data_IF_388441123367
#
_entry.id   IF_388441123367
#
_cell.length_a   1.000
_cell.length_b   1.000
_cell.length_c   1.000
_cell.angle_alpha   90.00
_cell.angle_beta   90.00
_cell.angle_gamma   90.00
#
_symmetry.space_group_name_H-M   'P 1'
#
loop_
_entity.id
_entity.type
_entity.pdbx_description
1 polymer ?
#
# COMPACT_ATOMS: atom_id res chain seq x y z
N UNK A 1 66.38 -16.23 -46.80
CA UNK A 1 65.58 -15.18 -46.87
C UNK A 1 64.39 -16.06 -47.65
N UNK A 2 63.19 -15.77 -46.87
CA UNK A 2 62.15 -15.00 -46.57
C UNK A 2 60.54 -15.67 -47.00
N UNK A 3 60.20 -16.83 -46.89
CA UNK A 3 58.79 -16.29 -47.44
C UNK A 3 57.63 -16.24 -46.10
N UNK A 4 57.30 -14.80 -46.73
CA UNK A 4 56.52 -14.16 -45.43
C UNK A 4 54.75 -15.32 -45.39
N UNK A 5 54.65 -15.69 -44.48
CA UNK A 5 53.63 -15.56 -43.85
C UNK A 5 52.55 -14.26 -43.43
N UNK A 6 51.97 -13.89 -44.38
CA UNK A 6 51.11 -12.37 -44.16
C UNK A 6 49.63 -13.10 -44.10
N UNK A 7 49.30 -14.06 -43.47
CA UNK A 7 47.64 -13.97 -43.39
C UNK A 7 47.41 -12.92 -42.40
N UNK A 8 46.42 -11.80 -43.60
CA UNK A 8 46.44 -10.35 -42.93
C UNK A 8 45.50 -10.29 -41.47
N UNK A 9 46.02 -9.77 -40.45
CA UNK A 9 45.77 -9.36 -39.24
C UNK A 9 43.88 -8.95 -39.53
N UNK A 10 43.37 -8.62 -40.95
CA UNK A 10 42.04 -8.28 -41.20
C UNK A 10 41.35 -9.44 -41.64
N UNK A 11 42.22 -10.22 -42.04
CA UNK A 11 41.29 -11.81 -42.66
C UNK A 11 41.01 -12.20 -41.18
N UNK A 12 41.97 -12.60 -40.32
CA UNK A 12 41.72 -12.81 -38.53
C UNK A 12 40.30 -12.05 -38.28
N UNK A 13 40.58 -10.64 -38.17
CA UNK A 13 39.07 -10.12 -37.31
C UNK A 13 38.09 -9.99 -38.55
N UNK A 14 37.96 -10.42 -39.67
CA UNK A 14 36.90 -10.94 -41.13
C UNK A 14 35.82 -12.82 -39.87
N UNK A 15 36.82 -13.53 -39.64
CA UNK A 15 36.43 -14.23 -39.57
C UNK A 15 35.99 -13.99 -37.62
N UNK A 16 36.90 -13.34 -36.56
CA UNK A 16 35.89 -12.87 -34.83
C UNK A 16 34.71 -11.93 -35.30
N UNK A 17 34.51 -11.81 -36.64
CA UNK A 17 33.28 -10.87 -36.51
C UNK A 17 32.26 -11.39 -37.32
N UNK A 18 32.12 -12.57 -37.68
CA UNK A 18 31.46 -14.15 -38.09
C UNK A 18 31.13 -14.93 -36.81
N UNK A 19 30.36 -14.65 -35.73
CA UNK A 19 30.20 -15.81 -34.97
C UNK A 19 29.75 -16.35 -35.59
N UNK A 20 30.38 -18.21 -35.30
CA UNK A 20 30.30 -19.20 -35.65
C UNK A 20 28.96 -19.88 -36.11
N UNK A 21 28.46 -19.99 -37.15
CA UNK A 21 26.95 -20.70 -37.25
C UNK A 21 26.55 -20.81 -36.49
N UNK A 22 25.94 -20.80 -34.99
CA UNK A 22 24.81 -21.37 -34.27
C UNK A 22 23.70 -21.96 -34.93
N UNK A 23 24.26 -23.38 -34.52
CA UNK A 23 23.17 -24.51 -35.58
C UNK A 23 21.77 -24.00 -35.34
N UNK A 24 21.13 -24.37 -36.22
CA UNK A 24 19.87 -23.89 -36.50
C UNK A 24 19.05 -24.20 -35.24
N UNK A 25 18.91 -25.45 -34.91
CA UNK A 25 18.54 -25.69 -33.28
C UNK A 25 18.67 -24.87 -32.06
N UNK A 26 19.95 -24.34 -32.15
CA UNK A 26 20.82 -23.56 -31.22
C UNK A 26 19.71 -22.55 -30.90
N UNK A 27 19.34 -21.45 -31.92
CA UNK A 27 18.67 -20.48 -32.40
C UNK A 27 17.38 -20.63 -32.36
N UNK A 28 16.73 -21.76 -32.38
CA UNK A 28 15.16 -21.97 -32.24
C UNK A 28 15.45 -22.23 -30.44
N UNK A 29 15.97 -23.37 -30.08
CA UNK A 29 16.13 -23.37 -28.42
C UNK A 29 16.39 -21.81 -27.75
N UNK A 30 16.97 -20.77 -28.07
CA UNK A 30 17.27 -19.66 -27.88
C UNK A 30 15.76 -18.81 -27.97
N UNK A 31 15.08 -18.77 -29.28
CA UNK A 31 13.96 -18.21 -29.38
C UNK A 31 13.26 -18.76 -28.33
N UNK A 32 12.86 -19.89 -27.97
CA UNK A 32 11.82 -20.57 -27.19
C UNK A 32 12.06 -20.24 -25.60
N UNK A 33 13.23 -20.43 -25.28
CA UNK A 33 13.89 -19.79 -24.11
C UNK A 33 13.46 -18.41 -23.54
N UNK A 34 13.80 -17.52 -24.70
CA UNK A 34 13.69 -15.96 -24.32
C UNK A 34 12.31 -15.63 -24.61
N UNK A 35 11.46 -16.52 -25.39
CA UNK A 35 9.54 -16.41 -25.48
C UNK A 35 8.91 -16.24 -23.96
N UNK A 36 9.22 -18.15 -23.71
CA UNK A 36 9.02 -18.43 -21.90
C UNK A 36 9.66 -17.62 -21.00
N UNK A 37 10.61 -16.74 -20.68
CA UNK A 37 11.03 -16.00 -20.15
C UNK A 37 9.73 -14.52 -20.26
N UNK A 38 10.00 -14.42 -21.21
CA UNK A 38 9.29 -12.91 -21.43
C UNK A 38 7.86 -13.53 -20.67
N UNK A 39 7.57 -14.38 -21.12
CA UNK A 39 5.57 -15.02 -20.81
C UNK A 39 5.46 -14.60 -19.50
N UNK A 40 6.91 -15.25 -19.12
CA UNK A 40 6.54 -15.70 -17.65
C UNK A 40 6.77 -14.38 -16.69
N UNK A 41 7.54 -13.29 -17.17
CA UNK A 41 7.35 -12.17 -16.80
C UNK A 41 6.27 -11.21 -16.82
N UNK A 42 5.93 -11.42 -18.35
CA UNK A 42 4.41 -10.82 -18.19
C UNK A 42 3.57 -11.39 -17.46
N UNK A 43 3.19 -12.40 -17.02
CA UNK A 43 2.21 -12.97 -16.19
C UNK A 43 2.41 -12.72 -14.67
N UNK A 44 4.24 -12.37 -14.49
CA UNK A 44 4.19 -12.20 -12.63
C UNK A 44 4.21 -10.50 -12.95
N UNK A 45 4.18 -9.83 -13.84
CA UNK A 45 3.16 -8.57 -13.62
C UNK A 45 1.79 -8.38 -13.61
N UNK A 46 1.58 -9.33 -14.36
CA UNK A 46 -0.34 -8.96 -14.08
C UNK A 46 -0.49 -9.45 -12.82
N UNK A 47 0.16 -10.68 -12.19
CA UNK A 47 -0.38 -11.00 -10.68
C UNK A 47 0.19 -9.75 -9.91
N UNK A 48 1.03 -9.27 -10.02
CA UNK A 48 1.07 -7.92 -9.17
C UNK A 48 0.73 -6.98 -9.43
N UNK A 49 0.03 -6.39 -10.66
CA UNK A 49 -0.76 -5.11 -10.95
C UNK A 49 -2.05 -5.82 -10.56
N UNK A 50 -2.58 -6.91 -11.00
CA UNK A 50 -3.91 -7.22 -10.41
C UNK A 50 -4.12 -6.99 -8.45
N UNK A 51 -2.82 -7.52 -8.07
CA UNK A 51 -3.12 -7.12 -6.77
C UNK A 51 -3.03 -5.70 -6.58
N UNK A 52 -2.40 -5.10 -6.97
CA UNK A 52 -2.24 -3.27 -6.95
C UNK A 52 -3.70 -2.49 -7.31
N UNK A 53 -4.41 -3.17 -8.38
CA UNK A 53 -5.66 -2.74 -8.53
C UNK A 53 -6.81 -3.24 -8.10
N UNK A 54 -6.27 -4.30 -7.04
CA UNK A 54 -7.62 -4.63 -6.42
C UNK A 54 -7.58 -3.86 -5.12
N UNK A 55 -6.24 -3.46 -4.48
CA UNK A 55 -6.06 -2.61 -3.47
C UNK A 55 -6.52 -0.98 -3.98
N UNK A 56 -6.02 -0.86 -5.19
CA UNK A 56 -6.92 0.60 -5.36
C UNK A 56 -8.38 0.67 -5.03
N UNK A 57 -8.92 -0.82 -5.25
CA UNK A 57 -10.27 -0.85 -5.07
C UNK A 57 -10.94 -0.77 -3.39
N UNK A 58 -10.04 -1.43 -2.75
CA UNK A 58 -9.76 -1.18 -1.12
C UNK A 58 -9.27 0.16 -0.73
N UNK A 59 -8.64 1.04 -1.45
CA UNK A 59 -8.77 2.53 -1.04
C UNK A 59 -9.65 3.30 -1.01
N UNK A 60 -10.93 3.00 -2.60
CA UNK A 60 -11.46 3.89 -2.77
C UNK A 60 -12.66 2.99 -1.68
N UNK A 61 -12.45 2.17 -1.01
CA UNK A 61 -13.39 1.87 -0.20
C UNK A 61 -13.20 2.70 1.39
N UNK A 62 -12.14 3.13 1.65
CA UNK A 62 -11.55 3.95 2.64
C UNK A 62 -11.58 3.46 3.99
N UNK A 63 -11.20 1.86 3.54
CA UNK A 63 -11.23 1.16 5.31
C UNK A 63 -10.18 1.11 5.78
N UNK A 64 -8.79 1.17 5.00
CA UNK A 64 -7.45 1.37 5.63
C UNK A 64 -7.26 2.46 7.04
N UNK A 65 -6.39 2.26 7.61
CA UNK A 65 -6.50 2.32 8.75
C UNK A 65 -5.51 3.96 9.22
N UNK A 66 -6.29 5.26 8.34
CA UNK A 66 -5.63 6.47 8.19
C UNK A 66 -5.70 7.23 9.83
N UNK A 67 -6.64 6.77 10.54
CA UNK A 67 -7.03 7.67 11.29
C UNK A 67 -6.43 6.93 13.06
N UNK A 68 -5.79 7.65 13.52
CA UNK A 68 -5.11 7.31 14.90
C UNK A 68 -6.64 7.19 16.38
N UNK A 69 -7.57 8.10 15.82
CA UNK A 69 -8.28 7.91 16.81
C UNK A 69 -10.18 6.58 16.77
N UNK A 70 -9.08 5.64 15.51
CA UNK A 70 -9.56 4.66 15.53
C UNK A 70 -9.58 3.39 15.67
N UNK A 71 -10.05 2.37 15.37
CA UNK A 71 -9.99 0.80 15.10
C UNK A 71 -8.66 0.70 14.07
N UNK A 72 -7.67 -0.18 14.18
CA UNK A 72 -6.88 -0.60 15.52
C UNK A 72 -6.44 0.35 16.45
N UNK A 73 -5.72 1.04 16.29
CA UNK A 73 -5.15 2.15 17.25
C UNK A 73 -5.91 2.23 18.72
N UNK A 74 -7.31 2.27 18.45
CA UNK A 74 -8.11 2.92 19.08
C UNK A 74 -9.38 2.48 19.23
N UNK A 75 -9.71 1.91 20.45
CA UNK A 75 -11.57 1.21 20.46
C UNK A 75 -12.64 2.02 20.18
N UNK A 76 -12.38 3.13 18.89
CA UNK A 76 -13.79 3.59 18.70
C UNK A 76 -13.97 2.93 17.40
N UNK A 77 -14.75 1.86 16.49
CA UNK A 77 -15.10 1.75 15.33
C UNK A 77 -15.27 3.13 14.45
N UNK A 78 -14.53 2.88 13.68
CA UNK A 78 -15.16 3.82 12.27
C UNK A 78 -16.26 3.22 12.06
N UNK A 79 -17.36 4.94 11.27
CA UNK A 79 -18.28 4.73 10.47
C UNK A 79 -18.00 4.98 9.34
N UNK A 80 -18.16 3.77 8.08
CA UNK A 80 -17.71 3.63 6.67
C UNK A 80 -18.84 3.03 6.27
N UNK A 81 -19.29 4.51 5.23
CA UNK A 81 -20.55 4.51 3.98
C UNK A 81 -20.29 3.11 3.26
N UNK A 82 -21.44 2.34 3.37
CA UNK A 82 -21.02 1.59 1.71
C UNK A 82 -21.11 1.95 0.85
N UNK A 83 -20.08 1.40 -0.19
CA UNK A 83 -19.93 1.43 -1.67
C UNK A 83 -20.15 0.80 -2.29
N UNK A 84 -20.50 0.56 -3.80
CA UNK A 84 -20.49 -0.40 -4.86
C UNK A 84 -19.05 -0.12 -5.58
N UNK A 85 -18.15 -0.41 -5.46
CA UNK A 85 -17.08 -0.39 -6.05
C UNK A 85 -16.63 -1.39 -7.65
N UNK A 86 -16.73 -0.79 -8.74
CA UNK A 86 -16.67 -1.59 -10.23
C UNK A 86 -15.67 -1.63 -10.34
N UNK A 87 -15.48 -3.32 -10.60
CA UNK A 87 -14.38 -3.59 -10.81
C UNK A 87 -14.20 -4.67 -12.63
N UNK A 88 -13.16 -4.79 -13.23
CA UNK A 88 -12.97 -5.62 -14.35
C UNK A 88 -14.24 -4.73 -15.69
N UNK A 89 -13.56 -3.17 -15.62
CA UNK A 89 -14.53 -2.71 -16.38
C UNK A 89 -14.09 -2.49 -17.63
N UNK A 90 -15.15 -3.10 -19.07
CA UNK A 90 -14.88 -3.48 -19.99
C UNK A 90 -16.24 -2.82 -20.83
N UNK A 91 -15.47 -2.50 -21.85
CA UNK A 91 -16.93 -1.76 -22.94
C UNK A 91 -16.37 -2.83 -24.62
N UNK A 92 -17.85 -2.91 -24.46
CA UNK A 92 -18.33 -3.81 -25.36
C UNK A 92 -18.99 -3.53 -26.40
N UNK A 93 -19.18 -3.12 -27.12
CA UNK A 93 -20.20 -2.77 -28.28
C UNK A 93 -21.03 -1.84 -28.16
N UNK A 94 -20.53 -0.85 -27.35
CA UNK A 94 -20.96 0.49 -26.76
C UNK A 94 -21.36 0.07 -25.35
N UNK A 95 -21.70 -0.87 -24.94
CA UNK A 95 -21.87 -1.02 -23.13
C UNK A 95 -20.94 -1.17 -22.21
N UNK A 96 -21.16 -0.60 -21.36
CA UNK A 96 -19.81 -1.24 -19.93
C UNK A 96 -20.84 -1.95 -19.38
N UNK A 97 -19.43 -3.24 -19.28
CA UNK A 97 -19.30 -4.13 -18.25
C UNK A 97 -18.72 -4.08 -16.88
N UNK A 98 -19.22 -3.94 -15.92
CA UNK A 98 -18.19 -4.17 -14.45
C UNK A 98 -18.79 -5.09 -13.36
N UNK A 99 -18.32 -6.07 -12.81
CA UNK A 99 -17.88 -6.69 -11.63
C UNK A 99 -18.40 -5.26 -10.36
N UNK A 100 -19.52 -5.36 -9.63
CA UNK A 100 -19.73 -4.80 -8.50
C UNK A 100 -19.33 -5.72 -7.22
N UNK A 101 -18.12 -4.80 -6.65
CA UNK A 101 -17.64 -5.29 -4.75
C UNK A 101 -17.71 -4.22 -3.80
N UNK A 102 -18.45 -5.19 -2.91
CA UNK A 102 -17.91 -3.94 -1.85
C UNK A 102 -17.40 -4.52 -0.80
N UNK A 103 -16.86 -3.95 0.09
CA UNK A 103 -15.76 -4.12 1.78
C UNK A 103 -16.10 -4.22 2.49
N UNK A 104 -17.16 -4.84 3.28
CA UNK A 104 -17.66 -4.54 4.95
C UNK A 104 -16.78 -4.38 5.16
N UNK A 105 -16.96 -3.39 6.54
CA UNK A 105 -16.12 -3.01 7.68
C UNK A 105 -17.54 -2.80 8.51
N UNK A 106 -18.56 -2.39 8.48
CA UNK A 106 -19.48 -2.10 9.61
C UNK A 106 -20.36 -3.54 10.01
N UNK A 107 -20.92 -3.26 11.06
CA UNK A 107 -21.73 -4.87 11.10
C UNK A 107 -22.80 -4.75 10.84
N UNK A 108 -23.56 -6.32 10.55
CA UNK A 108 -25.04 -5.87 9.81
C UNK A 108 -25.38 -7.70 10.09
N UNK A 109 -26.68 -7.38 10.29
CA UNK A 109 -27.41 -8.95 10.69
C UNK A 109 -27.01 -10.08 9.94
N UNK A 110 -26.08 -10.08 8.70
CA UNK A 110 -25.79 -11.44 8.23
C UNK A 110 -24.21 -11.74 8.53
N UNK A 111 -24.62 -12.82 9.43
CA UNK A 111 -23.30 -13.49 9.94
C UNK A 111 -21.40 -13.76 8.60
N UNK A 112 -22.19 -13.83 7.48
CA UNK A 112 -20.88 -13.84 6.47
C UNK A 112 -20.79 -12.50 6.56
N UNK A 113 -21.14 -11.52 6.10
CA UNK A 113 -20.97 -10.37 6.22
C UNK A 113 -20.27 -9.76 7.11
N UNK A 114 -20.18 -9.82 8.55
CA UNK A 114 -19.65 -10.07 9.83
C UNK A 114 -18.37 -10.46 10.15
N UNK A 115 -17.77 -11.81 9.24
CA UNK A 115 -16.70 -12.40 9.40
C UNK A 115 -15.92 -11.47 8.78
N UNK A 116 -15.65 -10.81 7.55
CA UNK A 116 -15.72 -10.33 6.70
C UNK A 116 -15.10 -9.22 7.49
N UNK A 117 -16.33 -8.47 8.16
CA UNK A 117 -16.01 -6.64 8.51
C UNK A 117 -15.35 -6.92 10.11
N UNK A 118 -15.24 -8.05 10.43
CA UNK A 118 -14.03 -8.50 11.77
C UNK A 118 -12.67 -8.33 11.27
N UNK A 119 -12.43 -9.23 10.06
CA UNK A 119 -10.95 -9.75 9.04
C UNK A 119 -10.72 -7.91 8.59
N UNK A 120 -11.63 -7.13 8.29
CA UNK A 120 -10.89 -5.90 7.76
C UNK A 120 -10.83 -4.91 8.91
N UNK A 121 -10.98 -5.22 10.61
CA UNK A 121 -11.05 -4.63 10.85
C UNK A 121 -9.96 -4.99 11.90
N UNK A 122 -9.27 -6.10 11.66
CA UNK A 122 -8.39 -6.59 12.16
C UNK A 122 -6.92 -6.18 11.70
N UNK A 123 -6.06 -6.34 12.56
CA UNK A 123 -4.61 -6.14 11.28
C UNK A 123 -3.67 -6.53 12.74
N UNK A 124 -2.86 -7.44 12.61
CA UNK A 124 -1.88 -8.31 13.17
C UNK A 124 -1.04 -7.51 14.16
N UNK A 125 -0.17 -6.77 13.49
CA UNK A 125 0.71 -5.68 14.41
C UNK A 125 -0.08 -4.71 15.10
N UNK A 126 -1.13 -3.95 14.71
CA UNK A 126 -1.80 -3.06 15.00
C UNK A 126 -2.53 -3.54 16.38
N UNK A 127 -2.99 -4.80 16.45
CA UNK A 127 -3.65 -5.49 17.24
C UNK A 127 -2.53 -5.87 18.49
N UNK A 128 -1.32 -6.35 17.71
CA UNK A 128 -0.49 -6.66 19.08
C UNK A 128 -0.05 -5.55 19.51
N UNK A 129 0.22 -4.60 19.07
CA UNK A 129 0.63 -2.91 19.41
C UNK A 129 -0.45 -2.53 20.69
N UNK A 130 -1.99 -2.88 20.23
CA UNK A 130 -2.69 -2.22 20.74
C UNK A 130 -2.87 -2.84 22.34
N UNK A 131 -2.62 -4.06 22.24
CA UNK A 131 -2.79 -5.26 23.28
C UNK A 131 -1.41 -4.50 24.24
N UNK A 132 -0.51 -4.23 23.70
CA UNK A 132 0.83 -3.70 24.52
C UNK A 132 0.28 -2.30 25.03
N UNK A 133 -0.40 -1.76 24.74
CA UNK A 133 -1.07 0.02 25.69
C UNK A 133 -1.72 -0.39 26.66
N UNK A 134 -2.98 -1.86 26.41
CA UNK A 134 -3.81 -1.86 27.51
C UNK A 134 -3.42 -2.76 28.60
N UNK A 135 -1.90 -3.05 28.83
CA UNK A 135 -1.15 -3.89 30.05
C UNK A 135 -0.71 -2.99 30.92
N UNK A 136 -1.42 -3.11 32.28
CA UNK A 136 -1.71 -2.30 33.51
C UNK A 136 -0.17 -1.97 34.25
N UNK A 137 1.13 -2.62 33.71
CA UNK A 137 2.26 -2.32 34.19
C UNK A 137 3.23 -1.93 33.04
N UNK A 138 2.52 -0.75 32.46
CA UNK A 138 3.29 0.04 31.12
C UNK A 138 3.86 1.18 31.44
N UNK A 139 4.87 1.07 31.02
CA UNK A 139 5.72 2.39 31.24
C UNK A 139 5.90 3.56 30.18
N UNK A 140 5.98 4.72 30.77
CA UNK A 140 6.23 6.04 29.76
C UNK A 140 7.38 6.10 28.24
N UNK A 141 8.05 5.31 28.83
CA UNK A 141 9.36 5.03 27.48
C UNK A 141 8.89 3.78 26.79
N UNK A 142 7.83 2.80 26.76
CA UNK A 142 7.03 1.87 26.40
C UNK A 142 6.33 2.39 25.26
N UNK A 143 5.24 3.38 26.25
CA UNK A 143 4.46 4.24 25.12
C UNK A 143 4.56 5.50 24.05
N UNK A 144 5.96 5.16 24.39
CA UNK A 144 6.61 6.30 23.75
C UNK A 144 7.28 5.95 22.15
N UNK A 145 8.15 4.91 22.13
CA UNK A 145 8.08 4.13 21.19
C UNK A 145 6.63 3.27 20.58
N UNK A 146 5.59 2.90 21.21
CA UNK A 146 4.30 2.24 20.91
C UNK A 146 3.57 4.03 19.75
N UNK A 147 3.41 5.01 20.19
CA UNK A 147 3.32 6.15 19.55
C UNK A 147 3.87 6.28 18.18
N UNK A 148 4.83 6.28 18.34
CA UNK A 148 6.16 6.66 17.34
C UNK A 148 5.98 5.47 16.06
N UNK A 149 5.61 4.49 16.31
CA UNK A 149 5.15 3.01 15.11
C UNK A 149 3.48 3.57 15.05
N UNK A 150 2.59 3.18 15.88
CA UNK A 150 1.15 4.05 15.69
C UNK A 150 1.26 5.12 14.39
N UNK A 151 2.25 6.59 14.94
CA UNK A 151 2.32 7.15 13.72
C UNK A 151 2.75 6.89 12.81
N UNK A 152 3.69 6.03 12.97
CA UNK A 152 4.45 6.00 11.25
C UNK A 152 3.37 4.59 10.12
N UNK A 153 2.32 3.72 11.12
CA UNK A 153 1.67 3.23 10.82
C UNK A 153 0.72 4.01 9.71
N UNK A 154 -0.09 4.75 10.72
CA UNK A 154 -1.11 5.52 10.26
C UNK A 154 -0.79 6.54 8.71
N UNK A 155 0.41 7.08 9.17
CA UNK A 155 1.12 7.87 7.86
C UNK A 155 1.74 7.17 6.95
N UNK A 156 1.88 5.86 7.14
CA UNK A 156 2.12 4.99 5.58
C UNK A 156 0.90 4.59 4.66
N UNK A 157 -0.46 4.14 6.06
CA UNK A 157 -1.55 3.74 5.62
C UNK A 157 -2.14 5.09 4.72
N UNK A 158 -1.87 6.71 5.18
CA UNK A 158 -2.80 7.51 4.51
C UNK A 158 -1.95 7.67 3.41
N UNK A 159 -0.52 7.46 3.26
CA UNK A 159 -0.43 7.77 2.13
C UNK A 159 -0.28 6.68 1.10
N UNK A 160 -0.33 5.44 1.03
CA UNK A 160 -0.97 3.87 0.72
C UNK A 160 -2.24 4.50 -0.13
N UNK A 161 -3.62 5.09 0.82
CA UNK A 161 -4.83 5.48 0.66
C UNK A 161 -5.20 5.95 -0.45
N UNK A 162 -4.22 7.21 -0.26
CA UNK A 162 -4.32 8.39 -1.15
C UNK A 162 -3.81 8.00 -2.50
N UNK A 163 -2.54 7.89 -2.24
CA UNK A 163 -1.93 7.45 -3.91
C UNK A 163 -2.44 5.95 -4.65
N UNK A 164 -3.48 4.69 -3.89
CA UNK A 164 -4.14 3.75 -4.64
C UNK A 164 -5.50 4.83 -4.78
N UNK A 165 -6.16 5.24 -4.28
CA UNK A 165 -7.00 6.39 -4.15
C UNK A 165 -7.14 7.23 -5.79
N UNK A 166 -5.65 7.85 -5.85
CA UNK A 166 -5.34 8.33 -7.23
C UNK A 166 -5.21 7.75 -7.83
N UNK A 167 -4.55 6.42 -8.13
CA UNK A 167 -4.12 5.62 -9.30
C UNK A 167 -5.55 4.71 -9.79
N UNK A 168 -6.44 4.71 -8.95
CA UNK A 168 -8.18 4.42 -9.21
C UNK A 168 -8.79 5.41 -10.02
N UNK A 169 -8.90 6.78 -9.55
CA UNK A 169 -9.77 7.54 -9.96
C UNK A 169 -8.79 8.28 -11.20
N UNK A 170 -7.59 8.44 -11.85
CA UNK A 170 -6.81 8.50 -12.38
C UNK A 170 -6.30 7.71 -14.10
N UNK A 171 -6.78 6.30 -13.70
CA UNK A 171 -6.05 5.73 -14.70
C UNK A 171 -6.70 5.04 -15.12
N UNK A 172 -6.97 4.17 -16.03
CA UNK A 172 -7.32 3.12 -16.85
C UNK A 172 -7.33 1.51 -15.87
N UNK A 173 -7.93 0.83 -15.24
CA UNK A 173 -7.79 -0.69 -14.58
C UNK A 173 -6.86 -0.95 -15.72
N UNK A 174 -6.75 -1.16 -17.51
CA UNK A 174 -5.53 -2.11 -17.69
C UNK A 174 -4.08 -1.27 -17.42
N UNK A 175 -4.15 0.07 -17.32
CA UNK A 175 -2.78 0.63 -17.29
C UNK A 175 -2.64 0.60 -15.61
N UNK A 176 -3.00 0.20 -15.20
CA UNK A 176 -2.51 0.28 -13.40
C UNK A 176 -2.09 -1.34 -13.50
N UNK A 177 -3.36 -2.28 -14.32
CA UNK A 177 -2.50 -3.70 -14.54
C UNK A 177 -1.62 -3.60 -14.88
N UNK A 178 -1.42 -3.07 -16.26
CA UNK A 178 0.37 -3.35 -16.51
C UNK A 178 1.30 -2.15 -15.99
N UNK A 179 1.21 -1.28 -15.51
CA UNK A 179 2.22 -0.30 -14.89
C UNK A 179 2.01 0.11 -13.08
N UNK A 180 1.03 -0.40 -12.96
CA UNK A 180 0.86 -0.26 -11.43
C UNK A 180 1.78 -0.85 -10.58
N UNK A 181 2.89 -2.07 -10.78
CA UNK A 181 3.81 -1.96 -10.62
C UNK A 181 5.09 -1.14 -10.54
N UNK A 182 5.49 -0.67 -11.70
CA UNK A 182 6.29 0.15 -11.97
C UNK A 182 6.17 1.62 -11.49
N UNK A 183 4.63 1.95 -11.26
CA UNK A 183 4.22 3.46 -10.38
C UNK A 183 4.93 2.65 -8.90
N UNK A 184 4.45 2.14 -8.16
CA UNK A 184 4.83 1.77 -6.89
C UNK A 184 6.51 1.72 -6.79
N UNK A 185 6.97 0.75 -7.61
CA UNK A 185 8.80 0.69 -7.87
C UNK A 185 9.05 2.21 -7.77
N UNK A 186 8.88 3.11 -8.67
CA UNK A 186 9.58 4.23 -8.99
C UNK A 186 9.25 5.51 -7.47
N UNK A 187 7.66 5.05 -6.85
CA UNK A 187 7.39 5.81 -5.75
C UNK A 187 8.02 5.78 -4.98
N UNK A 188 8.21 4.11 -4.41
CA UNK A 188 8.64 3.75 -3.11
C UNK A 188 9.47 4.58 -2.57
N UNK A 189 11.13 4.65 -3.22
CA UNK A 189 12.31 5.54 -2.82
C UNK A 189 11.87 7.30 -2.03
N UNK A 190 10.54 7.43 -2.70
CA UNK A 190 10.58 8.86 -2.61
C UNK A 190 9.45 8.74 -1.27
N UNK A 191 8.40 7.74 -1.26
CA UNK A 191 7.78 7.40 0.22
C UNK A 191 8.77 7.05 1.52
N UNK A 192 9.99 6.35 0.97
CA UNK A 192 10.74 6.23 2.19
C UNK A 192 11.52 7.50 2.37
N UNK A 193 11.81 8.12 1.98
CA UNK A 193 12.61 9.29 2.74
C UNK A 193 11.34 10.30 2.92
N UNK A 194 10.34 10.26 2.74
CA UNK A 194 9.60 11.29 3.24
C UNK A 194 9.42 10.68 4.67
N UNK A 195 9.06 9.28 4.57
CA UNK A 195 8.94 8.74 5.44
C UNK A 195 9.91 8.51 6.83
N UNK A 196 10.98 8.21 6.66
CA UNK A 196 12.53 9.03 6.87
C UNK A 196 12.41 10.03 8.04
N UNK A 197 12.24 11.16 7.07
CA UNK A 197 11.67 12.62 7.86
C UNK A 197 10.44 13.00 9.05
N UNK A 198 9.61 12.42 8.46
CA UNK A 198 8.43 11.68 9.56
C UNK A 198 8.51 11.51 10.74
N UNK A 199 9.22 10.26 10.74
CA UNK A 199 9.76 9.49 11.64
C UNK A 199 10.96 10.61 12.61
N UNK A 200 11.83 11.38 12.17
CA UNK A 200 12.30 11.98 12.94
C UNK A 200 11.70 13.13 14.04
N UNK A 201 10.21 13.52 12.76
CA UNK A 201 9.01 14.45 13.47
C UNK A 201 8.85 13.71 14.84
N UNK A 202 8.43 12.40 14.68
CA UNK A 202 7.36 11.94 15.61
C UNK A 202 8.37 11.53 16.83
N UNK A 203 9.37 11.20 16.52
CA UNK A 203 10.46 10.88 18.16
C UNK A 203 10.42 12.55 18.91
N UNK A 204 10.49 13.39 17.94
CA UNK A 204 10.38 14.51 18.55
C UNK A 204 8.97 15.08 19.49
N UNK A 205 7.81 14.69 18.93
CA UNK A 205 6.24 15.26 19.15
C UNK A 205 5.83 14.01 20.12
N UNK A 206 6.30 12.87 20.52
CA UNK A 206 6.54 11.98 21.42
C UNK A 206 6.78 12.12 22.72
N UNK A 207 7.81 12.96 22.82
CA UNK A 207 8.70 12.68 23.79
C UNK A 207 7.97 13.59 25.11
N UNK A 208 6.87 13.73 25.30
CA UNK A 208 5.54 14.02 26.53
C UNK A 208 5.64 12.47 27.36
N UNK A 209 5.19 11.54 26.39
CA UNK A 209 5.02 10.13 26.87
C UNK A 209 6.48 9.55 27.53
N UNK A 210 7.72 10.40 27.41
CA UNK A 210 8.51 10.12 28.89
C UNK A 210 8.56 10.86 29.84
N UNK A 211 7.47 11.49 29.99
CA UNK A 211 6.89 12.92 31.30
C UNK A 211 5.80 12.13 31.85
N UNK A 212 5.17 10.92 31.52
CA UNK A 212 3.86 9.92 31.57
C UNK A 212 3.90 8.84 32.55
N UNK A 213 3.55 9.20 33.75
CA UNK A 213 3.72 7.90 34.52
C UNK A 213 2.26 7.10 34.93
N UNK A 214 2.18 5.66 34.83
CA UNK A 214 0.82 5.29 35.10
C UNK A 214 0.53 5.07 36.31
N UNK A 215 -0.31 5.69 36.93
CA UNK A 215 -0.64 5.21 38.65
C UNK A 215 -1.59 3.94 38.67
N UNK A 216 -2.42 3.34 37.22
CA UNK A 216 -3.14 2.54 37.74
C UNK A 216 -2.44 0.70 37.29
N UNK A 217 -1.20 0.13 39.09
CA UNK A 217 -0.66 -0.92 38.37
C UNK A 217 -1.56 -2.06 39.09
N UNK A 218 -2.87 -2.10 39.03
CA UNK A 218 -3.42 -2.79 39.24
C UNK A 218 -3.90 -4.16 37.82
N UNK A 219 -3.78 -5.85 38.07
CA UNK A 219 -4.10 -6.49 37.08
C UNK A 219 -5.73 -5.94 37.18
N UNK A 220 -6.17 -6.19 35.74
CA UNK A 220 -7.26 -6.19 34.93
C UNK A 220 -7.94 -4.95 35.07
N UNK A 221 -7.20 -4.00 35.47
CA UNK A 221 -7.67 -2.46 35.18
C UNK A 221 -6.54 -1.45 34.21
N UNK A 222 -7.46 -0.66 33.29
CA UNK A 222 -6.55 -0.02 32.06
C UNK A 222 -5.51 0.85 32.72
N UNK A 223 -4.64 1.70 32.16
CA UNK A 223 -3.58 2.31 32.28
C UNK A 223 -4.41 3.50 33.07
N UNK A 224 -3.94 4.32 33.62
CA UNK A 224 -4.27 5.72 33.59
C UNK A 224 -2.70 6.45 34.13
N UNK A 225 -2.63 7.51 32.61
CA UNK A 225 -1.95 8.42 32.50
C UNK A 225 -1.66 9.80 33.18
N UNK A 226 -0.68 10.14 34.45
CA UNK A 226 -0.95 11.42 35.00
C UNK A 226 0.91 11.86 34.24
N UNK A 227 0.36 12.98 34.00
CA UNK A 227 1.67 14.06 34.45
C UNK A 227 2.87 14.00 35.00
N UNK A 228 4.05 13.54 34.70
CA UNK A 228 5.15 13.30 35.98
C UNK A 228 5.68 15.35 36.12
N UNK A 229 4.98 16.20 36.88
CA UNK A 229 5.76 17.51 37.38
C UNK A 229 6.52 17.18 38.41
N UNK A 230 7.45 18.64 37.99
CA UNK A 230 8.47 19.09 38.54
C UNK A 230 8.57 19.60 40.49
N UNK A 231 7.14 18.83 40.53
CA UNK A 231 6.81 18.71 42.69
C UNK A 231 7.30 17.15 42.87
N UNK A 232 7.08 15.74 41.67
CA UNK A 232 8.06 15.08 41.77
C UNK A 232 9.44 15.22 41.22
N UNK A 233 10.33 15.60 42.18
CA UNK A 233 11.59 16.12 41.37
C UNK A 233 12.57 14.72 41.15
N UNK A 234 12.31 13.61 41.72
CA UNK A 234 13.18 12.37 41.27
C UNK A 234 12.38 11.53 40.26
N UNK A 235 10.50 11.41 39.71
CA UNK A 235 10.65 10.83 38.77
C UNK A 235 10.89 11.83 37.50
N UNK A 236 10.89 13.16 37.63
CA UNK A 236 10.91 14.17 36.59
C UNK A 236 12.82 14.27 36.54
N UNK A 237 13.50 13.94 36.96
CA UNK A 237 14.90 13.89 36.59
C UNK A 237 15.42 12.39 36.19
N UNK A 238 14.42 11.61 36.78
CA UNK A 238 14.58 10.35 35.92
C UNK A 238 14.16 10.09 34.30
N UNK A 239 12.91 10.86 34.26
CA UNK A 239 13.06 11.24 32.79
C UNK A 239 13.17 12.18 31.88
N UNK A 240 13.76 13.36 32.60
CA UNK A 240 14.73 14.24 31.84
C UNK A 240 15.95 13.10 31.43
N UNK A 241 16.56 12.61 32.52
CA UNK A 241 17.91 11.79 31.90
C UNK A 241 17.86 10.48 30.96
N UNK A 242 16.16 10.03 30.73
CA UNK A 242 15.73 9.00 29.72
C UNK A 242 15.36 10.07 28.31
N UNK A 243 15.25 10.78 28.52
CA UNK A 243 14.96 11.78 27.09
C UNK A 243 16.34 11.87 26.32
N UNK A 244 17.61 12.63 27.82
CA UNK A 244 18.76 12.68 27.25
C UNK A 244 19.33 11.86 26.43
N UNK A 245 19.19 10.31 26.84
CA UNK A 245 19.83 8.91 26.59
C UNK A 245 19.19 9.11 25.09
N UNK A 246 17.70 9.00 24.79
CA UNK A 246 17.48 8.40 24.22
C UNK A 246 17.79 9.55 23.02
N UNK A 247 17.63 10.81 23.07
CA UNK A 247 18.45 11.83 22.36
C UNK A 247 19.55 11.66 21.85
N UNK A 248 20.63 11.77 22.83
CA UNK A 248 22.16 11.23 22.26
C UNK A 248 21.69 9.61 20.88
N UNK A 249 21.36 8.78 21.81
CA UNK A 249 21.33 7.45 21.08
C UNK A 249 20.38 7.85 19.63
N UNK A 250 19.32 8.22 19.37
CA UNK A 250 18.78 9.37 17.95
C UNK A 250 20.20 9.88 17.10
N UNK A 251 20.67 10.57 17.93
CA UNK A 251 21.48 11.27 17.15
C UNK A 251 22.57 10.54 16.33
N UNK A 252 23.40 9.50 17.47
CA UNK A 252 24.03 8.49 16.99
C UNK A 252 23.46 7.51 16.14
N UNK A 253 22.38 7.35 16.06
CA UNK A 253 21.47 6.00 15.23
C UNK A 253 21.25 6.95 13.86
N UNK A 254 20.89 7.90 13.75
CA UNK A 254 20.46 9.00 12.44
C UNK A 254 22.01 9.27 11.81
N UNK A 255 22.80 9.44 12.67
CA UNK A 255 24.55 9.70 11.70
C UNK A 255 25.06 8.33 11.33
N UNK A 256 25.03 7.52 11.79
CA UNK A 256 25.68 6.17 11.27
C UNK A 256 24.46 4.90 11.15
N UNK A 257 23.84 5.26 11.61
CA UNK A 257 23.08 3.86 11.16
C UNK A 257 21.34 4.45 10.50
N UNK A 258 21.64 4.94 9.17
CA UNK A 258 20.91 5.64 8.72
C UNK A 258 20.18 4.33 7.78
N UNK A 259 21.34 3.23 7.14
CA UNK A 259 20.80 2.01 6.10
C UNK A 259 19.56 1.17 7.18
N UNK A 260 19.31 1.57 8.49
CA UNK A 260 18.58 0.61 9.81
C UNK A 260 17.42 1.11 9.45
N UNK A 261 17.19 2.71 9.43
CA UNK A 261 16.34 3.73 9.81
C UNK A 261 15.50 3.40 8.59
N UNK A 262 16.44 3.58 7.52
CA UNK A 262 15.77 3.34 6.26
C UNK A 262 14.63 2.08 6.19
N UNK A 263 15.71 1.33 6.01
CA UNK A 263 14.96 -0.25 6.45
C UNK A 263 13.73 -0.64 7.02
N UNK A 264 13.60 0.12 8.11
CA UNK A 264 12.00 -0.22 9.29
C UNK A 264 11.60 0.55 8.39
N UNK A 265 11.37 1.64 7.99
CA UNK A 265 10.52 2.64 7.17
C UNK A 265 9.84 2.02 6.22
N UNK A 266 11.00 1.40 5.28
CA UNK A 266 10.46 0.52 4.03
C UNK A 266 9.47 -0.82 4.09
N UNK A 267 10.18 -0.72 5.39
CA UNK A 267 9.29 -2.58 5.97
C UNK A 267 8.30 -2.50 6.32
N UNK A 268 7.54 -1.20 7.25
CA UNK A 268 6.39 -0.81 7.52
C UNK A 268 6.00 -0.60 6.39
N UNK A 269 6.18 0.24 5.34
CA UNK A 269 5.38 0.75 4.43
C UNK A 269 5.08 -0.58 3.55
N UNK A 270 5.89 -1.65 2.75
CA UNK A 270 5.54 -2.82 2.84
C UNK A 270 4.25 -3.85 3.20
N UNK A 271 4.22 -3.71 4.78
CA UNK A 271 3.77 -3.97 5.38
C UNK A 271 2.01 -3.74 5.46
N UNK A 272 2.12 -2.63 5.37
CA UNK A 272 0.51 -1.52 5.07
C UNK A 272 0.19 -2.04 4.14
N UNK A 273 1.25 -2.14 2.70
CA UNK A 273 0.87 -2.57 1.39
C UNK A 273 0.49 -3.73 1.08
N UNK A 274 1.03 -4.48 1.51
CA UNK A 274 0.64 -6.19 1.71
C UNK A 274 -1.30 -6.07 2.54
N UNK A 275 -1.42 -5.49 3.57
CA UNK A 275 -1.99 -5.26 4.60
C UNK A 275 -3.85 -4.59 3.52
N UNK A 276 -3.22 -4.05 2.74
CA UNK A 276 -4.20 -3.39 1.76
C UNK A 276 -4.59 -4.36 0.44
N UNK A 277 -3.23 -5.19 0.08
CA UNK A 277 -3.71 -6.13 -0.92
C UNK A 277 -4.85 -7.38 -0.59
N UNK A 278 -4.52 -7.39 0.90
CA UNK A 278 -5.34 -8.58 1.29
C UNK A 278 -6.62 -8.87 2.29
N UNK A 279 -7.00 -7.86 2.23
CA UNK A 279 -8.17 -7.19 2.55
C UNK A 279 -9.34 -8.09 1.55
N UNK A 280 -10.40 -8.13 2.59
CA UNK A 280 -11.72 -9.13 1.85
C UNK A 280 -12.79 -7.87 1.37
N UNK A 281 -13.57 -8.44 0.17
CA UNK A 281 -14.20 -8.48 -0.55
C UNK A 281 -15.73 -9.31 -0.58
N UNK A 282 -17.42 -8.75 -0.58
CA UNK A 282 -17.74 -9.58 -1.39
C UNK A 282 -18.53 -9.02 -2.52
N UNK A 283 -19.19 -9.92 -3.65
CA UNK A 283 -20.06 -9.46 -4.84
C UNK A 283 -21.21 -9.11 -4.57
N UNK A 284 -21.55 -7.89 -4.75
CA UNK A 284 -22.62 -6.87 -4.91
C UNK A 284 -23.97 -7.03 -5.58
N UNK A 285 -23.44 -7.29 -6.89
CA UNK A 285 -24.43 -7.63 -7.59
C UNK A 285 -24.27 -8.52 -8.90
N UNK A 286 -25.08 -8.98 -9.63
CA UNK A 286 -24.86 -10.25 -10.43
C UNK A 286 -25.23 -11.91 -10.11
N UNK A 287 -24.80 -12.72 -10.07
CA UNK A 287 -25.14 -14.22 -10.35
C UNK A 287 -24.72 -14.72 -8.63
N UNK A 288 -23.59 -14.62 -8.61
CA UNK A 288 -22.78 -15.03 -7.15
C UNK A 288 -22.60 -13.99 -5.99
N UNK A 289 -24.10 -12.98 -5.96
CA UNK A 289 -23.90 -11.94 -4.77
C UNK A 289 -23.83 -12.78 -3.24
N UNK A 290 -22.93 -12.22 -2.88
CA UNK A 290 -22.00 -11.81 -1.13
C UNK A 290 -21.17 -13.26 -1.20
N UNK A 291 -21.00 -13.89 -2.26
CA UNK A 291 -19.60 -14.59 -2.77
C UNK A 291 -18.18 -13.79 -2.19
N UNK A 292 -17.19 -14.66 -1.52
CA UNK A 292 -15.84 -13.52 -1.29
C UNK A 292 -15.07 -13.45 -2.73
N UNK A 293 -14.74 -11.76 -2.56
CA UNK A 293 -14.06 -11.53 -4.12
C UNK A 293 -12.78 -10.57 -3.67
N UNK A 294 -11.61 -11.61 -3.96
CA UNK A 294 -10.38 -11.04 -3.69
C UNK A 294 -9.39 -11.17 -4.73
N UNK A 295 -7.89 -11.33 -4.56
CA UNK A 295 -7.04 -10.72 -5.34
C UNK A 295 -6.68 -12.09 -6.26
N UNK A 296 -6.70 -13.64 -6.43
CA UNK A 296 -6.87 -14.56 -7.09
C UNK A 296 -8.15 -14.67 -7.55
N UNK A 297 -9.29 -13.95 -7.87
CA UNK A 297 -10.38 -13.87 -8.11
C UNK A 297 -10.31 -12.74 -9.01
N UNK A 298 -9.84 -11.70 -8.63
CA UNK A 298 -9.71 -10.52 -9.57
C UNK A 298 -8.34 -10.77 -10.58
N UNK A 299 -7.73 -11.25 -10.60
CA UNK A 299 -6.43 -12.04 -11.50
C UNK A 299 -7.45 -12.79 -12.49
N UNK A 300 -8.32 -13.53 -12.36
CA UNK A 300 -8.58 -14.70 -13.20
C UNK A 300 -9.64 -13.76 -14.19
N UNK A 301 -10.37 -12.96 -13.16
CA UNK A 301 -11.15 -12.02 -14.42
C UNK A 301 -10.92 -10.93 -14.87
N UNK A 302 -9.67 -10.05 -15.08
CA UNK A 302 -8.85 -9.39 -15.23
C UNK A 302 -8.15 -10.41 -16.51
N UNK A 303 -7.51 -11.18 -16.01
CA UNK A 303 -6.92 -12.06 -17.36
C UNK A 303 -7.66 -12.34 -18.63
N UNK A 304 -8.78 -12.94 -17.87
CA UNK A 304 -10.08 -13.39 -18.62
C UNK A 304 -10.68 -12.19 -19.25
N UNK A 305 -10.93 -11.59 -19.28
CA UNK A 305 -11.26 -9.83 -19.49
C UNK A 305 -10.75 -9.12 -20.17
N UNK A 306 -9.22 -9.47 -20.29
CA UNK A 306 -8.00 -8.23 -20.93
C UNK A 306 -7.27 -9.45 -21.66
N UNK A 307 -7.80 -10.75 -22.26
CA UNK A 307 -7.00 -12.00 -22.73
C UNK A 307 -6.58 -11.46 -23.89
N UNK A 308 -7.26 -10.96 -24.94
CA UNK A 308 -7.19 -9.96 -26.02
C UNK A 308 -6.01 -9.08 -26.19
N UNK A 309 -6.12 -8.01 -25.15
CA UNK A 309 -4.79 -6.76 -25.02
C UNK A 309 -3.64 -7.77 -24.88
N UNK A 310 -3.99 -8.90 -23.92
CA UNK A 310 -2.57 -9.55 -23.55
C UNK A 310 -2.06 -10.37 -24.39
N UNK A 311 -2.75 -10.92 -25.42
CA UNK A 311 -2.15 -11.59 -26.54
C UNK A 311 -2.05 -11.19 -27.99
N UNK A 312 -2.37 -9.35 -27.81
CA UNK A 312 -1.71 -8.35 -28.79
C UNK A 312 -0.07 -8.40 -28.44
N UNK A 313 0.47 -7.98 -26.86
CA UNK A 313 1.55 -8.03 -26.41
C UNK A 313 2.25 -8.87 -26.50
N UNK A 314 1.85 -10.11 -26.20
CA UNK A 314 2.64 -11.57 -26.60
C UNK A 314 2.79 -11.47 -27.83
N UNK A 315 1.81 -10.81 -29.06
CA UNK A 315 1.91 -11.66 -30.25
C UNK A 315 3.36 -10.51 -31.03
N UNK A 316 3.38 -9.36 -30.55
CA UNK A 316 4.29 -8.67 -31.04
C UNK A 316 5.08 -8.82 -30.26
N UNK A 317 5.67 -8.90 -28.81
CA UNK A 317 6.78 -9.54 -28.74
C UNK A 317 7.54 -10.82 -29.24
N UNK A 318 6.44 -12.08 -29.61
CA UNK A 318 6.87 -12.86 -30.40
C UNK A 318 7.44 -12.66 -31.60
N UNK A 319 6.81 -11.22 -32.14
CA UNK A 319 7.08 -10.58 -34.13
C UNK A 319 8.47 -10.32 -34.06
N UNK A 320 9.24 -9.45 -32.66
CA UNK A 320 10.50 -8.67 -31.99
C UNK A 320 11.49 -9.77 -31.87
N UNK A 321 11.10 -10.71 -31.50
CA UNK A 321 11.82 -11.96 -30.95
C UNK A 321 12.18 -12.92 -32.30
N UNK A 322 11.43 -13.27 -33.35
CA UNK A 322 11.54 -14.17 -34.37
C UNK A 322 12.01 -13.00 -35.27
N UNK A 323 12.21 -11.84 -35.54
CA UNK A 323 12.68 -10.77 -36.50
C UNK A 323 14.86 -10.92 -35.63
N UNK A 324 14.91 -10.49 -34.02
CA UNK A 324 16.32 -10.29 -33.52
C UNK A 324 16.58 -11.92 -33.37
N UNK A 325 16.03 -13.22 -33.37
CA UNK A 325 17.05 -14.29 -33.05
C UNK A 325 16.76 -15.60 -33.91
N UNK A 326 15.58 -15.07 -35.05
CA UNK A 326 15.65 -16.38 -36.09
C UNK A 326 15.45 -15.79 -37.35
N UNK A 327 15.77 -14.16 -37.33
CA UNK A 327 15.52 -13.35 -38.76
C UNK A 327 15.13 -12.99 -39.39
N UNK A 328 15.06 -11.92 -40.39
CA UNK A 328 14.09 -11.61 -41.38
C UNK A 328 13.24 -12.60 -41.74
N UNK A 329 13.63 -13.47 -42.64
CA UNK A 329 12.65 -14.34 -42.80
C UNK A 329 11.55 -15.04 -41.97
N UNK A 330 11.79 -15.48 -40.67
CA UNK A 330 11.06 -16.06 -39.67
C UNK A 330 10.32 -14.83 -38.87
N UNK A 331 10.80 -13.89 -39.22
CA UNK A 331 10.07 -12.64 -38.29
C UNK A 331 8.95 -12.19 -39.46
N UNK A 332 8.93 -12.18 -40.87
CA UNK A 332 8.25 -12.24 -41.68
C UNK A 332 6.61 -13.21 -41.65
N UNK A 333 7.26 -14.49 -41.13
CA UNK A 333 6.29 -15.66 -40.92
C UNK A 333 5.41 -15.37 -39.62
N UNK A 334 6.24 -14.94 -38.65
CA UNK A 334 5.62 -14.49 -37.66
C UNK A 334 4.68 -14.07 -37.73
N UNK A 335 4.79 -12.12 -38.71
CA UNK A 335 3.89 -11.57 -38.25
C UNK A 335 2.47 -12.13 -39.45
N UNK A 336 2.47 -12.83 -40.71
CA UNK A 336 1.88 -13.64 -40.75
C UNK A 336 0.95 -14.30 -40.31
N UNK A 337 1.46 -15.42 -39.40
CA UNK A 337 0.73 -16.41 -38.60
C UNK A 337 -0.24 -15.06 -37.62
N UNK A 338 0.31 -14.15 -36.82
CA UNK A 338 -0.01 -12.99 -36.18
C UNK A 338 -1.86 -12.87 -36.73
N UNK A 339 -1.35 -12.58 -38.09
CA UNK A 339 -2.15 -11.38 -38.83
C UNK A 339 -3.54 -12.36 -38.89
N UNK A 340 -3.04 -13.78 -39.68
CA UNK A 340 -4.42 -15.03 -39.65
C UNK A 340 -4.75 -15.19 -38.36
N UNK A 341 -4.53 -15.29 -37.07
CA UNK A 341 -4.80 -15.66 -35.79
C UNK A 341 -5.60 -14.38 -35.03
N UNK A 342 -5.27 -12.91 -35.67
CA UNK A 342 -5.73 -12.12 -35.57
C UNK A 342 -7.56 -11.81 -36.37
N UNK A 343 -7.91 -12.19 -37.31
CA UNK A 343 -8.30 -11.82 -38.45
C UNK A 343 -9.75 -13.05 -37.72
N UNK A 344 -9.22 -13.84 -37.12
CA UNK A 344 -9.80 -15.22 -36.64
C UNK A 344 -10.16 -16.81 -38.12
N UNK A 345 -9.20 -16.40 -38.86
CA UNK A 345 -9.27 -17.08 -39.76
C UNK A 345 -9.13 -18.58 -39.37
N UNK A 346 -8.34 -18.69 -38.19
CA UNK A 346 -8.31 -20.03 -37.56
C UNK A 346 -9.38 -19.53 -36.46
N UNK A 347 -10.48 -20.67 -36.44
CA UNK A 347 -11.48 -20.52 -35.52
C UNK A 347 -11.34 -20.18 -33.83
N UNK A 348 -10.25 -19.14 -33.45
CA UNK A 348 -9.94 -18.91 -31.67
C UNK A 348 -10.37 -17.76 -31.07
N UNK A 349 -11.08 -17.92 -29.84
CA UNK A 349 -11.72 -16.96 -29.43
C UNK A 349 -10.63 -16.10 -28.39
N UNK A 350 -9.66 -15.80 -28.93
CA UNK A 350 -8.57 -15.59 -27.83
C UNK A 350 -8.39 -14.41 -27.87
N UNK A 351 -9.24 -13.69 -29.36
CA UNK A 351 -8.60 -12.13 -29.64
C UNK A 351 -9.87 -11.66 -28.91
N UNK A 352 -10.86 -12.37 -29.06
CA UNK A 352 -12.55 -11.79 -28.39
C UNK A 352 -12.55 -11.30 -27.04
N UNK A 353 -13.01 -10.04 -27.00
CA UNK A 353 -13.15 -10.02 -25.64
C UNK A 353 -14.46 -10.28 -25.49
N UNK A 354 -13.73 -10.51 -23.83
CA UNK A 354 -15.16 -11.52 -22.76
C UNK A 354 -15.16 -10.90 -21.50
N UNK A 355 -16.57 -11.65 -21.14
CA UNK A 355 -17.10 -10.45 -19.80
C UNK A 355 -16.93 -11.71 -18.91
N UNK A 356 -16.51 -11.16 -17.51
CA UNK A 356 -16.39 -12.29 -16.50
C UNK A 356 -17.72 -12.40 -16.61
N UNK A 357 -18.64 -13.26 -15.41
CA UNK A 357 -19.98 -14.57 -15.44
C UNK A 357 -20.83 -13.09 -14.30
N UNK A 358 -19.79 -12.53 -12.90
CA UNK A 358 -20.77 -11.89 -12.12
C UNK A 358 -20.27 -10.13 -12.83
N UNK A 359 -20.23 -10.09 -14.32
CA UNK A 359 -20.24 -8.62 -14.42
C UNK A 359 -21.82 -8.59 -15.03
N UNK A 360 -22.12 -7.19 -14.74
CA UNK A 360 -23.71 -6.57 -15.05
C UNK A 360 -23.25 -5.47 -16.07
N UNK A 361 -24.40 -5.06 -16.73
CA UNK A 361 -24.38 -4.05 -17.93
C UNK A 361 -25.01 -3.06 -17.10
N UNK A 362 -24.36 -2.01 -16.65
CA UNK A 362 -24.47 -0.53 -16.60
C UNK A 362 -23.93 0.49 -16.87
N UNK A 363 -24.25 1.86 -16.55
CA UNK A 363 -23.30 3.08 -16.33
C UNK A 363 -22.15 2.77 -15.51
N UNK A 364 -20.92 2.27 -16.07
CA UNK A 364 -19.77 2.16 -14.94
C UNK A 364 -19.81 3.64 -14.35
N UNK A 365 -19.62 3.43 -13.33
CA UNK A 365 -19.70 5.09 -11.94
C UNK A 365 -18.79 5.91 -13.01
N UNK A 366 -19.00 6.75 -13.77
CA UNK A 366 -18.40 8.10 -14.04
C UNK A 366 -17.42 8.26 -13.97
N UNK A 367 -17.89 8.76 -12.13
CA UNK A 367 -16.50 9.30 -11.27
C UNK A 367 -16.52 8.03 -10.37
N UNK A 368 -15.40 7.93 -10.12
CA UNK A 368 -14.85 7.37 -8.90
C UNK A 368 -14.26 8.15 -7.45
N UNK A 369 -15.59 7.97 -6.45
CA UNK A 369 -15.83 8.67 -5.29
C UNK A 369 -15.72 7.64 -4.56
N UNK A 370 -14.82 8.38 -3.65
CA UNK A 370 -14.39 7.23 -2.13
C UNK A 370 -14.92 7.60 -1.03
N UNK A 371 -15.31 6.37 -0.63
CA UNK A 371 -15.86 6.42 0.34
C UNK A 371 -16.18 7.10 1.70
N UNK A 372 -16.81 7.96 2.40
CA UNK A 372 -17.17 8.53 3.73
C UNK A 372 -16.78 7.83 4.45
N UNK A 373 -15.72 8.38 5.37
CA UNK A 373 -15.03 7.62 6.98
C UNK A 373 -14.87 8.43 8.04
N UNK A 374 -16.15 8.45 8.99
CA UNK A 374 -16.15 9.09 10.09
C UNK A 374 -15.59 8.27 11.47
N UNK A 375 -14.47 9.09 12.25
CA UNK A 375 -14.33 8.59 13.08
C UNK A 375 -14.83 9.43 14.13
N UNK A 376 -15.59 8.89 15.60
CA UNK A 376 -16.06 9.43 16.49
C UNK A 376 -14.63 9.94 17.22
N UNK A 377 -14.24 11.29 17.76
CA UNK A 377 -13.09 11.82 18.46
C UNK A 377 -13.81 11.58 19.91
N UNK A 378 -13.02 10.89 20.91
CA UNK A 378 -13.75 11.14 22.02
C UNK A 378 -13.21 13.32 22.86
N UNK A 379 -14.01 13.18 23.54
CA UNK A 379 -14.68 14.98 23.94
C UNK A 379 -13.65 15.57 24.45
N UNK A 380 -12.03 14.79 24.36
CA UNK A 380 -11.16 15.04 25.51
C UNK A 380 -9.50 15.36 25.09
N UNK A 381 -9.60 16.17 23.84
CA UNK A 381 -8.38 16.31 22.95
C UNK A 381 -8.18 18.48 22.81
N UNK A 382 -7.98 18.92 23.98
CA UNK A 382 -8.16 20.81 23.78
C UNK A 382 -6.35 20.50 23.21
N UNK A 383 -6.42 20.88 21.88
CA UNK A 383 -5.08 20.71 21.23
C UNK A 383 -4.24 21.93 21.71
N UNK A 384 -3.26 21.72 22.62
CA UNK A 384 -2.43 22.83 23.10
C UNK A 384 -1.27 23.63 22.26
N UNK A 385 -0.81 24.52 21.82
CA UNK A 385 0.68 24.51 20.53
C UNK A 385 1.67 23.78 20.94
N UNK A 386 2.10 23.86 20.23
CA UNK A 386 3.83 22.54 20.03
C UNK A 386 4.39 22.60 21.00
N UNK A 387 4.74 23.61 21.62
CA UNK A 387 5.45 23.54 23.16
C UNK A 387 4.82 22.94 24.08
N UNK A 388 3.46 23.09 24.33
CA UNK A 388 2.78 22.39 25.00
C UNK A 388 2.46 20.68 24.87
N UNK A 389 2.47 20.64 23.94
CA UNK A 389 2.73 18.70 22.95
C UNK A 389 4.08 18.61 23.53
N UNK A 390 5.07 18.82 23.26
CA UNK A 390 6.34 18.87 23.61
C UNK A 390 6.63 18.66 24.96
N UNK A 391 6.28 19.25 25.99
CA UNK A 391 6.50 19.16 27.23
C UNK A 391 5.75 18.73 28.21
N UNK A 392 4.31 18.47 27.40
CA UNK A 392 3.39 17.34 28.55
C UNK A 392 2.94 18.21 29.59
N UNK A 393 3.28 19.88 29.18
CA UNK A 393 2.65 20.77 30.03
C UNK A 393 1.30 21.22 29.41
N UNK A 394 0.31 20.43 30.11
CA UNK A 394 -1.21 21.51 30.12
C UNK A 394 -0.67 22.57 30.73
N UNK A 395 -0.90 23.47 30.46
CA UNK A 395 -0.62 25.09 30.97
C UNK A 395 -2.18 25.47 31.29
N UNK A 396 -2.32 24.55 33.00
CA UNK A 396 -3.74 24.92 33.28
C UNK A 396 -3.59 26.27 34.22
N UNK A 397 -2.80 26.94 33.51
CA UNK A 397 -2.41 28.22 34.25
C UNK A 397 -3.35 29.51 33.49
N UNK A 398 -4.22 29.43 31.83
CA UNK A 398 -5.16 30.26 31.21
C UNK A 398 -6.29 30.44 31.87
N UNK A 399 -6.78 29.10 31.60
CA UNK A 399 -8.22 28.91 32.23
C UNK A 399 -8.75 29.33 33.85
N UNK A 400 -7.18 28.82 34.47
CA UNK A 400 -7.31 29.05 35.82
C UNK A 400 -7.31 30.51 35.91
N UNK A 401 -6.01 31.17 35.27
CA UNK A 401 -5.95 32.63 35.68
C UNK A 401 -7.27 33.73 35.05
N UNK A 402 -7.79 33.05 33.89
CA UNK A 402 -9.15 34.11 34.01
C UNK A 402 -9.95 33.56 34.59
N UNK A 403 -10.50 32.55 34.97
CA UNK A 403 -11.45 32.25 36.34
C UNK A 403 -10.52 32.84 37.66
N UNK A 404 -9.77 33.31 37.76
CA UNK A 404 -9.72 33.90 38.58
C UNK A 404 -9.36 35.69 38.82
N UNK A 405 -9.22 36.09 37.61
CA UNK A 405 -9.11 37.52 37.39
C UNK A 405 -10.61 37.85 37.53
N UNK A 406 -11.52 36.93 36.57
CA UNK A 406 -13.08 36.97 36.38
C UNK A 406 -13.79 36.95 38.06
N UNK A 407 -13.12 36.33 39.12
CA UNK A 407 -13.43 36.54 40.08
C UNK A 407 -12.93 37.66 40.99
N UNK A 408 -11.57 38.32 41.02
CA UNK A 408 -11.34 39.27 41.08
C UNK A 408 -11.99 40.57 40.84
N UNK A 409 -12.16 40.62 39.33
CA UNK A 409 -13.26 41.46 38.88
C UNK A 409 -14.66 41.58 39.70
N UNK A 410 -15.16 40.66 39.68
CA UNK A 410 -16.30 40.58 40.45
C UNK A 410 -16.35 41.13 42.25
N UNK A 411 -15.01 40.73 42.80
CA UNK A 411 -14.91 41.25 44.05
C UNK A 411 -14.56 42.78 44.06
N UNK A 412 -13.78 43.11 43.52
CA UNK A 412 -13.73 44.55 43.04
C UNK A 412 -14.83 45.44 42.65
N UNK A 413 -15.93 44.81 41.96
CA UNK A 413 -17.17 45.44 41.82
C UNK A 413 -18.45 45.13 42.95
N UNK A 414 -18.52 44.81 44.15
CA UNK A 414 -18.87 45.08 45.39
C UNK A 414 -18.06 46.62 45.92
#
# INVERSE_FOLDING_TARGET
MSSTDDTSLIDKKKSESNPQPTSLASRYLKFVIALAQIIALILLSLLFGSSILYACKVATANILPTDIDCTPYASNDPNVTPIDIDVDVNKIDGKFYSTKINFPFNKSDNPAINKIADYNKSNFILDWIRKQKETYNSWGVKMYFISVLEGLFMKNYSIINSLLHFMNKNLYEFVILLLGPWFLLFLTPLITIYTFFYSIYLWFVEFHWLFKENINNKEGYKPKWEDVTFMNAFNFCISCTMAFWIFVGLLVTYIFVFPAITGTTSFIFGMCLLSAMLMKSLISDGENIQQAYGIGKTFSDLLYSNMSNIMIIISLIMILLAFSILGGASGIFAVIACVILFVGLIGNTIYNKQVPKDSTAGLANEEVEQAKKVCKKLADSVEGGILNKIFGQSGGGENKLLSKLKKLSKELKK
#
